data_IF_004385946202
#
_entry.id   IF_004385946202
#
_cell.length_a   1.000
_cell.length_b   1.000
_cell.length_c   1.000
_cell.angle_alpha   90.00
_cell.angle_beta   90.00
_cell.angle_gamma   90.00
#
_symmetry.space_group_name_H-M   'P 1'
#
loop_
_entity.id
_entity.type
_entity.pdbx_description
1 polymer ?
#
# COMPACT_ATOMS: atom_id res chain seq x y z
N UNK A 1 -50.60 -7.06 17.33
CA UNK A 1 -51.81 -6.24 17.99
C UNK A 1 -52.23 -6.68 19.08
N UNK A 2 -52.03 -7.00 20.64
CA UNK A 2 -52.97 -7.19 21.73
C UNK A 2 -54.42 -7.24 21.29
N UNK A 3 -55.11 -8.12 20.67
CA UNK A 3 -56.70 -7.84 20.31
C UNK A 3 -57.47 -7.64 21.74
N UNK A 4 -56.92 -8.13 22.77
CA UNK A 4 -57.87 -7.83 24.68
C UNK A 4 -56.74 -7.47 25.46
N UNK A 5 -56.57 -5.70 25.66
CA UNK A 5 -56.01 -5.65 26.53
C UNK A 5 -55.90 -6.52 28.12
N UNK A 6 -55.77 -7.15 28.67
CA UNK A 6 -55.75 -7.43 30.24
C UNK A 6 -54.27 -7.14 30.19
N UNK A 7 -54.18 -6.97 32.13
CA UNK A 7 -52.61 -6.72 32.80
C UNK A 7 -51.99 -7.88 32.63
N UNK A 8 -52.63 -9.40 32.85
CA UNK A 8 -51.78 -10.60 32.18
C UNK A 8 -51.29 -10.20 30.81
N UNK A 9 -52.22 -10.37 30.36
CA UNK A 9 -51.68 -10.44 28.43
C UNK A 9 -50.63 -9.24 28.29
N UNK A 10 -50.65 -8.20 29.06
CA UNK A 10 -49.47 -7.11 28.55
C UNK A 10 -48.32 -7.40 29.21
N UNK A 11 -48.09 -8.49 30.75
CA UNK A 11 -47.11 -8.61 31.06
C UNK A 11 -46.31 -10.15 30.09
N UNK A 12 -47.24 -10.84 29.39
CA UNK A 12 -47.04 -11.85 28.89
C UNK A 12 -46.62 -11.54 28.53
N UNK A 13 -46.54 -10.58 26.78
CA UNK A 13 -46.47 -10.00 26.01
C UNK A 13 -45.03 -9.30 25.89
N UNK A 14 -44.92 -8.31 27.63
CA UNK A 14 -43.78 -7.92 27.44
C UNK A 14 -42.29 -9.14 27.89
N UNK A 15 -42.95 -10.07 28.29
CA UNK A 15 -41.80 -11.07 28.92
C UNK A 15 -41.63 -11.36 27.38
N UNK A 16 -42.47 -11.82 26.36
CA UNK A 16 -41.81 -12.49 25.51
C UNK A 16 -41.18 -11.86 24.32
N UNK A 17 -41.42 -10.17 24.63
CA UNK A 17 -40.90 -9.13 23.61
C UNK A 17 -39.26 -9.20 24.35
N UNK A 18 -39.41 -9.33 25.00
CA UNK A 18 -37.67 -9.05 26.02
C UNK A 18 -36.91 -10.59 26.05
N UNK A 19 -37.47 -11.47 25.78
CA UNK A 19 -37.08 -12.70 25.80
C UNK A 19 -36.74 -12.81 24.12
N UNK A 20 -37.56 -12.44 23.21
CA UNK A 20 -36.73 -12.88 21.77
C UNK A 20 -35.49 -11.84 21.23
N UNK A 21 -36.11 -10.06 21.90
CA UNK A 21 -34.56 -9.25 21.65
C UNK A 21 -34.08 -9.89 22.45
N UNK A 22 -33.70 -10.88 23.47
CA UNK A 22 -32.59 -11.09 24.36
C UNK A 22 -32.15 -12.10 23.24
N UNK A 23 -32.73 -12.84 23.03
CA UNK A 23 -32.53 -14.22 21.78
C UNK A 23 -32.12 -13.35 20.49
N UNK A 24 -32.73 -12.72 20.54
CA UNK A 24 -32.00 -11.83 18.80
C UNK A 24 -30.80 -11.35 19.23
N UNK A 25 -30.38 -10.61 20.46
CA UNK A 25 -29.40 -10.22 20.57
C UNK A 25 -27.69 -10.87 20.85
N UNK A 26 -28.25 -12.72 21.40
CA UNK A 26 -27.08 -13.40 21.48
C UNK A 26 -26.99 -13.89 20.08
N UNK A 27 -28.24 -14.24 19.37
CA UNK A 27 -27.98 -15.22 18.38
C UNK A 27 -26.56 -14.17 16.85
N UNK A 28 -27.03 -12.74 16.98
CA UNK A 28 -26.62 -12.09 16.35
C UNK A 28 -25.15 -12.02 16.60
N UNK A 29 -24.90 -12.10 17.92
CA UNK A 29 -23.41 -12.07 18.94
C UNK A 29 -22.72 -13.00 18.21
N UNK A 30 -23.76 -14.45 18.10
CA UNK A 30 -22.83 -15.58 18.21
C UNK A 30 -22.20 -15.58 16.93
N UNK A 31 -22.93 -15.20 15.59
CA UNK A 31 -22.85 -15.33 14.16
C UNK A 31 -21.69 -14.44 14.18
N UNK A 32 -21.82 -13.17 14.47
CA UNK A 32 -20.43 -12.42 14.24
C UNK A 32 -19.11 -12.83 14.52
N UNK A 33 -19.06 -13.29 16.40
CA UNK A 33 -18.04 -13.75 16.27
C UNK A 33 -17.76 -14.97 15.89
N UNK A 34 -18.28 -15.94 15.22
CA UNK A 34 -18.15 -17.30 14.73
C UNK A 34 -17.30 -16.74 13.08
N UNK A 35 -17.88 -15.43 12.36
CA UNK A 35 -17.81 -15.28 11.58
C UNK A 35 -16.03 -14.48 11.52
N UNK A 36 -16.04 -13.65 12.47
CA UNK A 36 -14.59 -13.17 12.78
C UNK A 36 -13.38 -14.70 13.02
N UNK A 37 -13.43 -15.56 13.76
CA UNK A 37 -12.70 -16.84 14.39
C UNK A 37 -12.45 -17.40 12.64
N UNK A 38 -13.84 -17.62 12.03
CA UNK A 38 -13.79 -18.18 10.75
C UNK A 38 -12.29 -17.30 9.83
N UNK A 39 -12.58 -15.60 10.05
CA UNK A 39 -11.55 -15.24 8.79
C UNK A 39 -10.23 -14.54 9.92
N UNK A 40 -9.86 -15.29 10.70
CA UNK A 40 -8.72 -14.91 11.86
C UNK A 40 -7.58 -14.39 10.71
N UNK A 41 -6.93 -15.36 10.14
CA UNK A 41 -6.18 -15.26 9.19
C UNK A 41 -6.14 -14.50 8.04
N UNK A 42 -7.00 -14.12 8.06
CA UNK A 42 -7.67 -13.54 6.58
C UNK A 42 -8.05 -11.80 7.13
N UNK A 43 -7.04 -10.49 6.95
CA UNK A 43 -7.50 -9.79 7.33
C UNK A 43 -8.44 -8.95 6.41
N UNK A 44 -8.41 -9.42 5.57
CA UNK A 44 -9.71 -8.77 4.15
C UNK A 44 -11.05 -9.29 4.61
N UNK A 45 -11.17 -10.49 5.05
CA UNK A 45 -12.16 -10.90 5.77
C UNK A 45 -12.79 -10.50 6.98
N UNK A 46 -11.82 -10.05 8.09
CA UNK A 46 -11.96 -9.69 8.66
C UNK A 46 -12.42 -7.95 8.77
N UNK A 47 -11.57 -7.47 7.86
CA UNK A 47 -12.48 -6.01 7.97
C UNK A 47 -13.41 -6.00 6.62
N UNK A 48 -13.92 -6.71 6.17
CA UNK A 48 -15.10 -6.97 5.52
C UNK A 48 -16.48 -7.54 7.10
N UNK A 49 -16.19 -8.17 7.35
CA UNK A 49 -17.05 -8.61 8.98
C UNK A 49 -17.08 -7.53 9.60
N UNK A 50 -15.84 -6.54 10.17
CA UNK A 50 -16.45 -5.36 10.97
C UNK A 50 -16.46 -4.13 10.14
N UNK A 51 -16.82 -4.01 8.94
CA UNK A 51 -17.75 -3.38 7.92
C UNK A 51 -18.95 -3.66 8.01
N UNK A 52 -19.56 -4.75 7.92
CA UNK A 52 -20.83 -5.48 7.74
C UNK A 52 -21.51 -4.62 9.27
N UNK A 53 -20.31 -4.39 10.38
CA UNK A 53 -21.57 -4.71 11.90
C UNK A 53 -21.49 -2.78 12.19
N UNK A 54 -20.31 -2.18 11.68
CA UNK A 54 -19.78 -0.72 11.77
C UNK A 54 -20.31 0.19 10.66
N UNK A 55 -20.77 -0.69 9.18
CA UNK A 55 -21.26 0.77 8.43
C UNK A 55 -22.52 0.07 7.78
N UNK A 56 -23.81 0.67 8.15
CA UNK A 56 -24.89 0.72 7.88
C UNK A 56 -24.80 0.44 6.61
N UNK A 57 -25.33 -0.17 5.61
CA UNK A 57 -25.36 0.18 4.18
C UNK A 57 -24.82 1.77 3.50
N UNK A 58 -24.06 1.20 2.62
CA UNK A 58 -23.33 2.54 1.93
C UNK A 58 -23.97 3.81 1.93
N UNK A 59 -24.19 4.67 2.59
CA UNK A 59 -24.99 5.70 1.88
C UNK A 59 -24.47 6.44 0.66
N UNK A 60 -24.87 6.32 -0.24
CA UNK A 60 -24.28 7.07 -1.33
C UNK A 60 -24.75 8.37 -1.24
N UNK A 61 -24.49 9.14 -0.75
CA UNK A 61 -24.54 10.70 -0.74
C UNK A 61 -23.77 10.89 -2.56
N UNK A 62 -24.65 11.78 -2.95
CA UNK A 62 -23.96 12.56 -4.18
C UNK A 62 -23.38 13.33 -3.69
N UNK A 63 -22.35 14.06 -3.91
CA UNK A 63 -22.18 15.37 -3.62
C UNK A 63 -23.40 16.77 -4.34
N UNK A 64 -23.81 16.80 -3.58
CA UNK A 64 -25.23 17.71 -4.08
C UNK A 64 -24.63 19.19 -4.47
N UNK A 65 -23.84 19.88 -3.75
CA UNK A 65 -22.98 20.98 -4.16
C UNK A 65 -21.42 21.48 -3.18
N UNK A 66 -20.99 22.09 -3.85
CA UNK A 66 -19.12 22.48 -3.30
C UNK A 66 -19.37 24.11 -3.44
N UNK A 67 -17.94 24.60 -2.48
CA UNK A 67 -17.79 25.56 -2.70
C UNK A 67 -16.61 25.86 -3.36
N UNK A 68 -16.39 26.26 -4.63
CA UNK A 68 -15.76 26.46 -5.60
C UNK A 68 -14.06 27.10 -4.35
N UNK A 69 -13.29 27.89 -5.12
CA UNK A 69 -11.71 28.67 -4.52
C UNK A 69 -12.43 29.85 -4.68
N UNK A 70 -13.27 30.08 -5.56
CA UNK A 70 -13.96 31.72 -5.50
C UNK A 70 -14.67 31.93 -4.86
N UNK A 71 -15.15 30.86 -3.23
CA UNK A 71 -16.28 31.17 -2.52
C UNK A 71 -17.80 31.27 -3.19
N UNK A 72 -18.24 30.58 -4.43
CA UNK A 72 -19.43 30.01 -4.94
C UNK A 72 -19.38 28.67 -4.76
N UNK A 73 -20.46 28.88 -4.57
CA UNK A 73 -21.19 26.84 -4.29
C UNK A 73 -21.86 27.00 -5.41
N UNK A 74 -21.75 25.96 -5.78
CA UNK A 74 -22.11 25.14 -7.64
C UNK A 74 -22.73 24.22 -7.20
N UNK A 75 -23.81 23.43 -7.77
CA UNK A 75 -24.44 22.43 -7.80
C UNK A 75 -24.04 21.67 -9.04
N UNK A 76 -23.48 22.49 -10.49
CA UNK A 76 -23.03 22.41 -11.56
C UNK A 76 -22.20 20.82 -11.64
N UNK A 77 -22.52 19.33 -12.04
CA UNK A 77 -21.27 18.57 -11.87
C UNK A 77 -20.36 18.63 -12.76
N UNK A 78 -20.11 19.31 -14.16
CA UNK A 78 -18.82 19.57 -14.35
C UNK A 78 -18.30 20.81 -13.83
N UNK A 79 -18.93 21.72 -12.96
CA UNK A 79 -18.32 22.50 -12.45
C UNK A 79 -17.71 22.14 -10.96
N UNK A 80 -18.44 21.05 -10.53
CA UNK A 80 -18.44 20.55 -9.08
C UNK A 80 -16.68 19.37 -9.37
N UNK A 81 -16.31 19.14 -10.55
CA UNK A 81 -15.29 17.89 -10.85
C UNK A 81 -14.50 18.76 -11.19
N UNK A 82 -14.62 19.95 -11.86
CA UNK A 82 -13.07 20.60 -12.21
C UNK A 82 -13.07 21.38 -10.59
N UNK A 83 -13.88 21.76 -9.83
CA UNK A 83 -13.13 22.65 -8.70
C UNK A 83 -12.69 21.40 -7.70
N UNK A 84 -12.74 19.78 -8.07
CA UNK A 84 -12.21 18.89 -7.24
C UNK A 84 -10.93 18.72 -7.95
N UNK A 85 -10.66 19.04 -9.66
CA UNK A 85 -9.20 18.92 -10.21
C UNK A 85 -8.65 19.82 -9.55
N UNK A 86 -8.81 21.13 -9.66
CA UNK A 86 -7.95 22.11 -9.45
C UNK A 86 -7.72 22.06 -7.88
N UNK A 87 -8.52 21.82 -6.95
CA UNK A 87 -8.26 21.78 -5.82
C UNK A 87 -7.27 20.88 -5.42
N UNK A 88 -7.14 19.55 -5.46
CA UNK A 88 -6.41 18.20 -5.70
C UNK A 88 -4.94 18.51 -6.69
N UNK A 89 -5.00 19.43 -7.86
CA UNK A 89 -3.76 19.48 -8.73
C UNK A 89 -3.13 20.89 -7.28
N UNK A 90 -3.71 21.74 -7.46
CA UNK A 90 -3.24 22.87 -6.91
C UNK A 90 -2.47 22.29 -5.17
N UNK A 91 -3.11 21.30 -4.23
CA UNK A 91 -2.76 21.70 -2.91
C UNK A 91 -1.28 21.51 -2.30
N UNK A 92 -0.82 20.59 -3.31
CA UNK A 92 0.39 20.41 -3.13
C UNK A 92 1.65 21.72 -3.07
N UNK A 93 1.41 23.01 -3.68
CA UNK A 93 2.07 24.04 -4.67
C UNK A 93 1.57 24.60 -3.58
N UNK A 94 -0.04 24.81 -2.87
CA UNK A 94 -0.38 25.61 -2.25
C UNK A 94 0.42 25.66 -0.62
N UNK A 95 0.76 24.01 -0.43
CA UNK A 95 0.91 24.10 1.03
C UNK A 95 2.65 24.09 1.03
N UNK A 96 3.24 24.18 0.00
CA UNK A 96 4.53 24.21 -0.36
C UNK A 96 4.90 25.28 -0.59
N UNK A 97 3.94 26.14 -0.81
CA UNK A 97 4.13 27.93 -0.61
C UNK A 97 3.75 27.93 0.34
N UNK A 98 3.07 27.74 1.56
CA UNK A 98 3.04 28.49 3.06
C UNK A 98 4.01 28.06 3.48
N UNK A 99 4.92 26.84 3.59
CA UNK A 99 6.16 26.36 4.14
C UNK A 99 7.08 27.16 4.16
N UNK A 100 7.08 28.05 5.33
CA UNK A 100 8.78 28.87 5.61
C UNK A 100 9.71 27.78 4.63
N UNK A 101 10.01 28.85 3.81
CA UNK A 101 11.37 28.18 3.18
C UNK A 101 13.29 28.59 4.30
N UNK A 102 13.06 27.57 5.19
CA UNK A 102 14.27 27.40 6.48
C UNK A 102 15.54 28.19 5.76
N UNK A 103 16.40 28.75 5.19
CA UNK A 103 17.14 28.92 4.56
C UNK A 103 18.52 27.91 5.07
N UNK A 104 18.37 27.51 6.57
CA UNK A 104 19.01 26.89 7.76
C UNK A 104 18.29 26.07 8.22
N UNK A 105 18.30 24.78 7.05
CA UNK A 105 18.58 23.34 7.01
C UNK A 105 20.27 22.62 7.41
N UNK A 106 20.68 23.47 8.28
CA UNK A 106 22.18 22.64 8.66
C UNK A 106 21.03 21.01 9.22
N UNK A 107 21.17 19.90 8.51
CA UNK A 107 20.61 18.77 8.91
C UNK A 107 21.84 18.74 10.48
N UNK A 108 21.12 18.90 11.67
CA UNK A 108 21.79 18.93 12.82
C UNK A 108 22.45 17.80 13.11
N UNK A 109 24.03 17.95 13.00
CA UNK A 109 25.09 16.72 12.78
C UNK A 109 25.19 16.21 11.70
N UNK A 110 25.56 16.62 10.42
CA UNK A 110 26.16 15.24 9.36
C UNK A 110 26.83 14.52 10.14
N UNK A 111 25.49 13.24 11.23
CA UNK A 111 26.47 12.15 11.52
C UNK A 111 26.99 11.36 10.23
N UNK A 112 28.34 11.31 10.41
CA UNK A 112 29.19 10.70 9.49
C UNK A 112 28.41 9.27 9.09
N UNK A 113 27.26 9.64 8.01
CA UNK A 113 27.24 8.39 7.22
C UNK A 113 28.08 7.16 6.78
N UNK A 114 28.37 6.48 7.55
CA UNK A 114 29.35 5.38 7.09
C UNK A 114 29.36 5.15 6.00
N UNK A 115 30.55 5.64 5.42
CA UNK A 115 31.16 5.38 3.53
C UNK A 115 30.97 3.94 3.25
N UNK A 116 30.57 3.07 4.38
CA UNK A 116 30.78 1.91 3.86
C UNK A 116 29.15 1.18 4.55
N UNK A 117 28.77 -0.11 3.87
CA UNK A 117 27.53 -0.51 4.14
C UNK A 117 27.52 -2.18 3.78
N UNK A 118 27.90 -2.77 5.11
CA UNK A 118 28.21 -4.29 5.19
C UNK A 118 26.98 -5.08 4.57
N UNK A 119 26.94 -5.29 3.41
CA UNK A 119 25.75 -6.14 2.98
C UNK A 119 26.06 -7.98 3.32
N UNK A 120 25.25 -8.39 4.28
CA UNK A 120 25.54 -10.11 4.21
C UNK A 120 25.77 -10.69 3.21
N UNK A 121 26.15 -11.42 2.95
CA UNK A 121 26.38 -12.54 1.60
C UNK A 121 25.03 -12.86 1.55
N UNK A 122 24.23 -13.11 0.55
CA UNK A 122 23.37 -13.82 0.35
C UNK A 122 23.18 -14.64 -0.06
N UNK A 123 22.22 -16.26 -0.60
CA UNK A 123 22.70 -17.06 -1.63
C UNK A 123 21.45 -17.25 -2.80
N UNK A 124 21.75 -17.84 -3.77
CA UNK A 124 20.70 -17.94 -4.81
C UNK A 124 19.54 -18.47 -3.89
N UNK A 125 19.58 -19.31 -3.47
CA UNK A 125 18.42 -20.08 -3.04
C UNK A 125 17.62 -19.31 -1.75
N UNK A 126 18.38 -18.11 -1.27
CA UNK A 126 17.62 -17.28 -0.20
C UNK A 126 16.92 -15.95 -1.25
N UNK A 127 17.22 -15.71 -2.39
CA UNK A 127 16.75 -14.67 -3.50
C UNK A 127 15.47 -15.29 -3.85
N UNK A 128 15.71 -16.47 -4.53
CA UNK A 128 14.66 -17.06 -5.04
C UNK A 128 13.02 -17.43 -3.99
N UNK A 129 13.72 -18.11 -2.44
CA UNK A 129 12.86 -17.53 -1.46
C UNK A 129 12.12 -16.65 -1.27
N UNK A 130 13.06 -15.31 -1.55
CA UNK A 130 11.95 -13.94 -0.86
C UNK A 130 10.99 -13.85 -2.48
N UNK A 131 11.73 -14.26 -3.40
CA UNK A 131 11.00 -13.66 -4.86
C UNK A 131 9.57 -14.84 -4.95
N UNK A 132 9.36 -15.73 -5.00
CA UNK A 132 8.67 -16.77 -4.61
C UNK A 132 7.39 -16.21 -3.82
N UNK A 133 7.68 -15.82 -2.54
CA UNK A 133 7.38 -15.07 -1.69
C UNK A 133 6.58 -13.88 -1.79
N UNK A 134 6.77 -13.28 -2.89
CA UNK A 134 5.75 -12.06 -3.02
C UNK A 134 4.58 -12.20 -3.29
N UNK A 135 4.16 -11.30 -2.66
CA UNK A 135 2.14 -11.36 -3.18
C UNK A 135 1.81 -10.54 -4.52
N UNK A 136 0.98 -11.32 -4.91
CA UNK A 136 0.79 -11.29 -6.15
C UNK A 136 -0.46 -10.39 -6.54
N UNK A 137 -1.46 -9.94 -5.38
CA UNK A 137 -2.35 -8.91 -5.52
C UNK A 137 -1.77 -7.67 -5.49
N UNK A 138 -0.55 -7.51 -5.27
CA UNK A 138 0.30 -5.88 -4.98
C UNK A 138 0.08 -5.23 -6.33
N UNK A 139 -0.03 -4.06 -6.63
CA UNK A 139 0.20 -3.52 -7.55
C UNK A 139 1.62 -3.12 -8.03
N UNK A 140 1.78 -3.51 -9.42
CA UNK A 140 3.00 -3.41 -9.94
C UNK A 140 3.51 -1.61 -9.80
N UNK A 141 5.07 -2.10 -9.63
CA UNK A 141 5.50 -0.12 -10.24
C UNK A 141 5.35 0.89 -11.08
N UNK A 142 6.42 1.63 -11.06
CA UNK A 142 5.67 2.32 -12.58
C UNK A 142 6.76 1.49 -13.80
N UNK A 143 6.89 0.61 -13.30
CA UNK A 143 7.20 -0.55 -14.86
C UNK A 143 6.17 -1.19 -14.83
N UNK A 144 5.04 -0.99 -14.44
CA UNK A 144 4.36 -2.30 -15.10
C UNK A 144 4.05 -3.74 -14.59
N UNK A 145 5.53 -4.37 -13.74
CA UNK A 145 5.84 -5.12 -13.93
C UNK A 145 5.41 -6.30 -12.31
N UNK A 146 4.07 -7.27 -12.50
CA UNK A 146 3.93 -7.73 -11.46
C UNK A 146 4.77 -8.85 -11.03
N UNK A 147 4.55 -8.86 -10.15
CA UNK A 147 5.48 -10.24 -9.09
C UNK A 147 5.38 -11.60 -9.84
N UNK A 148 3.95 -11.78 -10.75
CA UNK A 148 3.98 -12.78 -10.86
C UNK A 148 4.93 -13.09 -11.95
N UNK A 149 5.10 -12.25 -13.22
CA UNK A 149 6.43 -12.39 -14.12
C UNK A 149 7.60 -12.50 -13.31
N UNK A 150 7.77 -12.05 -12.18
CA UNK A 150 9.27 -11.68 -11.87
C UNK A 150 9.70 -13.49 -10.99
N UNK A 151 8.40 -13.66 -10.22
CA UNK A 151 8.39 -15.52 -10.21
C UNK A 151 8.86 -16.29 -11.26
N UNK A 152 8.32 -15.69 -12.35
CA UNK A 152 8.72 -16.96 -13.85
C UNK A 152 9.99 -16.60 -14.06
N UNK A 153 10.81 -15.85 -13.96
CA UNK A 153 11.96 -15.31 -14.10
C UNK A 153 13.09 -15.46 -13.12
N UNK A 154 12.25 -16.23 -11.80
CA UNK A 154 13.25 -16.05 -10.21
C UNK A 154 14.67 -16.98 -10.66
N UNK A 155 14.68 -17.95 -11.38
CA UNK A 155 16.32 -18.56 -11.77
C UNK A 155 17.15 -17.70 -12.33
N UNK A 156 16.86 -17.44 -13.31
CA UNK A 156 17.85 -16.24 -13.93
C UNK A 156 18.02 -15.06 -13.00
N UNK A 157 17.30 -14.76 -12.72
CA UNK A 157 17.63 -13.01 -11.43
C UNK A 157 18.34 -14.00 -10.34
N UNK A 158 18.07 -15.10 -9.94
CA UNK A 158 18.56 -15.64 -8.94
C UNK A 158 20.86 -16.09 -9.03
N UNK A 159 20.79 -16.21 -10.47
CA UNK A 159 21.81 -16.91 -11.08
C UNK A 159 22.94 -15.81 -11.54
N UNK A 160 22.13 -14.20 -11.60
CA UNK A 160 22.76 -13.21 -12.03
C UNK A 160 22.77 -12.23 -11.03
N UNK A 161 22.15 -12.01 -10.43
CA UNK A 161 22.25 -11.56 -8.88
C UNK A 161 23.22 -11.86 -7.73
N UNK A 162 23.51 -13.08 -7.51
CA UNK A 162 24.19 -13.58 -6.74
C UNK A 162 25.63 -13.13 -6.72
N UNK A 163 26.48 -13.31 -8.20
CA UNK A 163 27.60 -13.17 -8.28
C UNK A 163 28.10 -11.28 -7.55
N UNK A 164 27.12 -10.13 -7.92
CA UNK A 164 27.30 -9.00 -7.33
C UNK A 164 27.01 -8.67 -6.49
N UNK A 165 26.12 -9.64 -5.17
CA UNK A 165 26.17 -9.47 -3.77
C UNK A 165 27.33 -10.10 -3.24
N UNK A 166 28.20 -11.15 -3.72
CA UNK A 166 29.53 -10.98 -2.85
C UNK A 166 30.82 -10.21 -3.24
N UNK A 167 31.11 -9.47 -4.54
CA UNK A 167 31.95 -8.44 -4.74
C UNK A 167 31.58 -6.96 -3.95
N UNK A 168 31.41 -7.43 -2.41
CA UNK A 168 31.13 -5.63 -2.68
C UNK A 168 32.25 -5.02 -1.89
N UNK A 169 33.08 -4.45 -3.03
CA UNK A 169 34.39 -3.55 -3.14
C UNK A 169 34.02 -2.20 -3.60
N UNK A 170 33.67 -2.45 -5.53
CA UNK A 170 33.28 -1.11 -6.18
C UNK A 170 32.15 -1.12 -6.86
N UNK A 171 31.54 -1.19 -5.93
CA UNK A 171 29.87 -0.70 -6.35
C UNK A 171 29.70 0.65 -6.92
N UNK A 172 30.54 1.80 -6.32
CA UNK A 172 30.86 2.94 -6.94
C UNK A 172 31.42 3.44 -8.52
N UNK A 173 32.50 2.69 -8.68
CA UNK A 173 33.23 2.09 -10.11
C UNK A 173 32.05 2.19 -11.03
N UNK A 174 31.47 0.53 -10.88
CA UNK A 174 30.51 -0.18 -11.76
C UNK A 174 29.51 0.98 -12.44
N UNK A 175 29.05 1.91 -11.35
CA UNK A 175 27.95 2.68 -11.93
C UNK A 175 28.55 3.54 -12.33
N UNK A 176 29.62 4.17 -11.98
CA UNK A 176 30.54 5.47 -12.97
C UNK A 176 30.72 4.95 -14.27
N UNK A 177 31.00 3.66 -14.61
CA UNK A 177 31.74 3.43 -15.86
C UNK A 177 30.56 2.95 -16.96
N UNK A 178 29.20 2.17 -16.12
CA UNK A 178 28.24 2.00 -17.37
C UNK A 178 27.71 3.50 -17.14
N UNK A 179 27.17 4.43 -16.29
CA UNK A 179 26.97 5.47 -16.60
C UNK A 179 28.03 6.76 -18.06
N UNK A 180 28.92 6.25 -18.24
CA UNK A 180 29.97 6.57 -18.74
C UNK A 180 29.67 6.03 -19.87
N UNK A 181 29.62 4.57 -20.28
CA UNK A 181 28.50 3.78 -21.37
C UNK A 181 27.25 4.34 -21.89
N UNK A 182 26.41 4.78 -21.37
CA UNK A 182 24.97 5.41 -21.61
C UNK A 182 25.30 6.36 -22.51
N UNK A 183 26.48 7.23 -22.22
CA UNK A 183 26.41 8.53 -23.19
C UNK A 183 27.36 8.37 -24.14
N UNK A 184 27.78 7.23 -24.51
CA UNK A 184 28.98 6.98 -25.78
C UNK A 184 27.98 5.97 -26.39
N UNK A 185 27.17 5.40 -26.40
CA UNK A 185 26.44 4.36 -27.36
C UNK A 185 24.66 4.41 -27.51
N UNK A 186 24.63 5.69 -27.39
CA UNK A 186 23.53 6.76 -28.23
C UNK A 186 23.10 6.05 -29.38
N UNK A 187 22.14 5.24 -29.99
CA UNK A 187 22.32 4.94 -31.14
C UNK A 187 21.99 3.10 -31.63
N UNK A 188 21.85 1.99 -30.72
CA UNK A 188 21.32 1.27 -31.11
C UNK A 188 20.56 0.12 -30.15
N UNK A 189 19.86 -0.50 -30.88
CA UNK A 189 18.89 -1.47 -29.66
C UNK A 189 19.21 -2.56 -28.90
N UNK A 190 20.49 -2.37 -28.63
CA UNK A 190 21.46 -2.74 -27.58
C UNK A 190 21.25 -1.97 -25.99
N UNK A 191 21.35 -0.89 -26.26
CA UNK A 191 20.50 0.26 -24.96
C UNK A 191 18.87 -0.26 -24.74
N UNK A 192 18.34 -0.65 -25.49
CA UNK A 192 17.05 -0.96 -24.63
C UNK A 192 17.11 -2.23 -23.76
N UNK A 193 18.07 -2.98 -24.31
CA UNK A 193 18.29 -4.35 -23.69
C UNK A 193 18.80 -3.71 -21.89
N UNK A 194 20.02 -2.93 -22.39
CA UNK A 194 20.88 -3.11 -21.21
C UNK A 194 20.46 -2.50 -20.45
N UNK A 195 19.46 -1.13 -20.32
CA UNK A 195 18.62 -0.17 -19.95
C UNK A 195 18.01 -0.89 -18.89
N UNK A 196 17.12 -1.39 -19.40
CA UNK A 196 15.67 -2.54 -19.10
C UNK A 196 16.34 -3.68 -17.76
N UNK A 197 17.49 -4.37 -18.15
CA UNK A 197 18.45 -5.11 -17.09
C UNK A 197 19.29 -4.14 -15.80
N UNK A 198 19.47 -2.84 -16.15
CA UNK A 198 20.04 -2.68 -15.22
C UNK A 198 18.77 -1.91 -14.46
N UNK A 199 17.61 -1.41 -14.40
CA UNK A 199 16.91 -1.08 -13.91
C UNK A 199 16.03 -2.18 -13.06
N UNK A 200 15.89 -3.24 -13.70
CA UNK A 200 15.30 -4.72 -12.99
C UNK A 200 16.47 -4.99 -11.48
N UNK A 201 17.32 -4.75 -12.04
CA UNK A 201 18.57 -5.26 -11.07
C UNK A 201 18.20 -4.00 -9.93
N UNK A 202 18.32 -3.06 -9.93
CA UNK A 202 18.03 -1.81 -9.40
C UNK A 202 16.64 -2.00 -8.53
N UNK A 203 15.98 -1.82 -8.81
CA UNK A 203 14.28 -2.21 -8.44
C UNK A 203 14.41 -3.58 -7.33
N UNK A 204 14.80 -4.28 -8.26
CA UNK A 204 15.39 -6.16 -7.38
C UNK A 204 16.13 -5.72 -6.25
N UNK A 205 17.18 -4.81 -6.02
CA UNK A 205 18.35 -4.78 -5.12
C UNK A 205 17.62 -3.75 -4.29
N UNK A 206 16.54 -2.66 -4.63
CA UNK A 206 15.95 -1.79 -3.78
C UNK A 206 15.02 -2.67 -2.85
N UNK A 207 14.09 -3.44 -3.46
CA UNK A 207 13.00 -4.44 -3.02
C UNK A 207 13.67 -5.25 -1.55
N UNK A 208 15.03 -5.90 -1.93
CA UNK A 208 15.69 -7.13 -1.27
C UNK A 208 16.39 -6.03 -0.26
N UNK A 209 16.99 -5.04 -0.51
CA UNK A 209 16.94 -3.98 0.66
C UNK A 209 16.19 -2.98 1.73
N UNK A 210 15.43 -2.83 1.16
CA UNK A 210 13.87 -2.62 1.94
C UNK A 210 13.43 -3.70 2.99
N UNK A 211 13.33 -5.31 2.72
CA UNK A 211 13.13 -5.71 3.24
C UNK A 211 13.89 -6.87 4.37
N UNK A 212 15.94 -6.34 3.68
CA UNK A 212 16.74 -6.69 4.31
C UNK A 212 17.00 -5.35 5.87
N UNK A 213 17.02 -4.57 5.30
CA UNK A 213 16.50 -3.44 6.41
C UNK A 213 16.06 -3.28 7.73
N UNK A 214 14.00 -4.02 7.17
CA UNK A 214 13.55 -4.38 8.45
C UNK A 214 13.57 -5.07 8.79
N UNK A 215 14.51 -6.27 7.97
CA UNK A 215 14.70 -7.88 9.57
C UNK A 215 15.94 -7.58 10.54
N UNK A 216 16.36 -6.02 10.28
CA UNK A 216 17.42 -5.64 11.35
C UNK A 216 17.86 -4.66 12.01
N UNK A 217 15.96 -4.57 11.96
CA UNK A 217 15.68 -3.21 13.05
C UNK A 217 13.91 -3.48 14.10
N UNK A 218 14.41 -5.19 13.97
CA UNK A 218 13.72 -5.64 15.38
C UNK A 218 15.06 -6.37 16.06
#
# INVERSE_FOLDING_TARGET
>A
MILDPTTVNIDQYKKYKNHFTTLTRISKSNFYQNKILEGKNNSKKLWECINDICCSKKRTSDIGEIETSNGRITKNPNEVANAFAEFYTNVGTDLSSKIEKCEKYTFGNKQQISKSIFLKPTCENHVIEKVINLKNYKSPGHDGIKAEHIKEIVMEIAAKAWPVSVATVDVPEMLLEHAILTERLAGSAVLQIVEVYVYVLIIVLSVLLRKLFFQVAC
#
